data_IF_463251932597
#
_entry.id   IF_463251932597
#
_cell.length_a   1.000
_cell.length_b   1.000
_cell.length_c   1.000
_cell.angle_alpha   90.00
_cell.angle_beta   90.00
_cell.angle_gamma   90.00
#
_symmetry.space_group_name_H-M   'P 1'
#
loop_
_entity.id
_entity.type
_entity.pdbx_description
1 polymer ?
#
# COMPACT_ATOMS: atom_id res chain seq x y z
N UNK A 1 -3.02 -14.52 -0.69
CA UNK A 1 -2.31 -14.08 0.76
C UNK A 1 -1.73 -15.02 1.28
N UNK A 2 -0.54 -15.44 1.48
CA UNK A 2 1.06 -16.43 1.97
C UNK A 2 0.36 -16.39 3.18
N UNK A 3 0.79 -18.17 3.78
CA UNK A 3 0.26 -18.28 5.11
C UNK A 3 1.31 -17.45 5.71
N UNK A 4 2.53 -17.02 5.39
CA UNK A 4 3.57 -16.04 6.33
C UNK A 4 2.91 -14.83 6.69
N UNK A 5 2.51 -14.16 5.54
CA UNK A 5 2.09 -13.10 5.47
C UNK A 5 0.99 -12.88 6.09
N UNK A 6 -0.27 -13.74 6.75
CA UNK A 6 -1.25 -14.03 7.63
C UNK A 6 -0.58 -14.02 8.87
N UNK A 7 0.11 -14.61 9.47
CA UNK A 7 1.17 -14.82 10.69
C UNK A 7 2.19 -13.83 10.79
N UNK A 8 2.67 -12.99 9.79
CA UNK A 8 3.28 -11.63 10.22
C UNK A 8 2.23 -10.72 10.56
N UNK A 9 0.93 -10.31 9.46
CA UNK A 9 -0.21 -9.49 9.85
C UNK A 9 -0.59 -9.94 11.55
N UNK A 10 -0.98 -11.15 11.78
CA UNK A 10 -1.64 -11.05 12.95
C UNK A 10 -0.62 -10.70 14.50
N UNK A 11 0.65 -11.08 14.02
CA UNK A 11 1.59 -10.62 14.94
C UNK A 11 1.84 -8.92 15.24
N UNK A 12 1.78 -8.15 13.95
CA UNK A 12 1.93 -6.98 14.28
C UNK A 12 0.52 -6.37 14.63
N UNK A 13 -0.94 -7.28 14.16
CA UNK A 13 -2.19 -6.53 14.93
C UNK A 13 -1.85 -6.54 16.31
N UNK A 14 -1.56 -7.33 16.81
CA UNK A 14 -1.00 -7.35 18.71
C UNK A 14 -0.23 -6.36 19.26
N UNK A 15 0.92 -6.46 18.47
CA UNK A 15 2.31 -6.04 19.18
C UNK A 15 1.95 -3.96 18.36
N UNK A 16 2.08 -4.25 17.30
CA UNK A 16 2.00 -2.40 16.89
C UNK A 16 0.07 -2.07 16.28
N UNK A 17 -0.92 -2.30 16.68
CA UNK A 17 -2.15 -2.57 15.76
C UNK A 17 -2.40 -1.05 14.92
N UNK A 18 -1.31 -0.60 14.71
CA UNK A 18 -1.31 0.82 13.99
C UNK A 18 -0.88 0.89 12.64
N UNK A 19 0.11 -0.42 12.72
CA UNK A 19 0.74 -0.65 11.51
C UNK A 19 0.20 -1.60 10.68
N UNK A 20 -0.29 -1.36 9.32
CA UNK A 20 -0.54 -2.32 8.60
C UNK A 20 0.85 -2.65 7.60
N UNK A 21 0.37 -4.13 7.55
CA UNK A 21 1.22 -4.57 6.59
C UNK A 21 0.81 -4.94 5.49
N UNK A 22 1.56 -4.23 4.17
CA UNK A 22 1.28 -4.11 2.76
C UNK A 22 1.73 -5.43 2.14
N UNK A 23 3.26 -6.03 2.61
CA UNK A 23 3.78 -7.05 2.21
C UNK A 23 4.65 -7.76 2.87
N UNK A 24 4.53 -9.19 2.66
CA UNK A 24 5.84 -10.11 3.66
C UNK A 24 6.06 -11.16 2.22
N UNK A 25 7.44 -10.82 1.88
CA UNK A 25 7.65 -12.16 1.18
C UNK A 25 9.15 -12.60 1.61
N UNK A 26 10.11 -13.54 0.88
CA UNK A 26 11.25 -14.38 1.45
C UNK A 26 11.63 -14.12 0.01
N UNK A 27 12.49 -12.69 -0.25
CA UNK A 27 13.04 -12.41 -1.46
C UNK A 27 14.56 -13.26 -1.41
N UNK A 28 14.77 -14.21 -2.46
CA UNK A 28 15.95 -14.69 -2.51
C UNK A 28 15.83 -16.14 -1.19
N UNK A 29 16.68 -17.36 -1.21
CA UNK A 29 16.68 -18.13 -0.38
C UNK A 29 17.01 -17.65 0.94
N UNK A 30 17.57 -16.52 1.65
CA UNK A 30 18.05 -16.49 2.75
C UNK A 30 17.36 -14.47 3.43
N UNK A 31 16.21 -13.71 2.56
CA UNK A 31 15.75 -12.67 2.92
C UNK A 31 14.29 -12.36 3.16
N UNK A 32 13.90 -12.26 4.18
CA UNK A 32 12.31 -11.79 4.55
C UNK A 32 12.10 -10.43 4.14
N UNK A 33 11.74 -10.03 3.66
CA UNK A 33 11.31 -8.38 3.03
C UNK A 33 9.87 -7.96 3.53
N UNK A 34 9.46 -7.04 4.29
CA UNK A 34 8.47 -6.53 4.89
C UNK A 34 8.14 -5.34 4.72
N UNK A 35 7.33 -4.77 4.02
CA UNK A 35 6.74 -3.59 3.75
C UNK A 35 5.53 -3.07 4.74
N UNK A 36 6.07 -1.92 5.23
CA UNK A 36 5.26 -1.82 6.71
C UNK A 36 4.29 -0.49 6.16
N UNK A 37 3.05 -0.15 6.39
CA UNK A 37 2.22 1.44 6.82
C UNK A 37 1.88 1.67 7.96
N UNK A 38 1.49 2.95 7.93
CA UNK A 38 1.10 3.73 9.16
C UNK A 38 0.20 5.24 9.09
N UNK A 39 -0.73 5.48 9.73
CA UNK A 39 -1.69 6.64 9.51
C UNK A 39 -0.59 8.06 9.80
N UNK A 40 0.32 7.96 10.18
CA UNK A 40 1.31 9.28 10.54
C UNK A 40 2.55 8.98 9.76
N UNK A 41 2.54 7.57 8.73
CA UNK A 41 3.71 7.98 8.02
C UNK A 41 4.70 6.70 8.78
N UNK A 42 5.67 6.19 8.33
CA UNK A 42 6.86 5.16 8.34
C UNK A 42 8.24 5.91 9.03
N UNK A 43 8.87 5.70 10.02
CA UNK A 43 9.92 6.57 10.70
C UNK A 43 11.28 4.67 10.93
N UNK A 44 11.97 5.57 11.04
CA UNK A 44 13.02 4.51 11.09
C UNK A 44 12.81 3.80 12.74
N UNK A 45 12.68 4.72 13.67
CA UNK A 45 12.29 3.96 14.78
C UNK A 45 10.82 2.86 14.72
N UNK A 46 9.79 2.90 13.89
CA UNK A 46 8.92 2.38 13.71
C UNK A 46 9.23 0.80 13.37
N UNK A 47 10.01 1.15 11.77
CA UNK A 47 10.79 -0.08 11.54
C UNK A 47 11.65 -0.35 12.16
N UNK A 48 12.34 -0.13 13.34
CA UNK A 48 13.00 -1.00 14.13
C UNK A 48 12.49 -1.41 15.30
N UNK A 49 11.00 -1.37 15.83
CA UNK A 49 10.12 -1.75 16.51
C UNK A 49 9.29 -3.10 16.14
N UNK A 50 9.12 -2.63 14.44
CA UNK A 50 8.24 -3.67 13.37
C UNK A 50 9.32 -4.68 13.72
N UNK A 51 10.86 -4.38 13.56
CA UNK A 51 11.87 -5.74 13.38
C UNK A 51 12.05 -6.45 14.78
N UNK A 52 11.54 -5.74 15.91
CA UNK A 52 11.73 -6.34 16.87
C UNK A 52 11.00 -7.70 17.37
N UNK A 53 9.31 -7.28 16.95
CA UNK A 53 8.29 -8.00 16.67
C UNK A 53 8.35 -9.32 16.13
N UNK A 54 9.24 -9.07 15.00
CA UNK A 54 9.63 -10.03 14.10
C UNK A 54 11.04 -10.83 14.28
N UNK A 55 11.37 -10.85 15.49
CA UNK A 55 12.96 -11.09 15.49
C UNK A 55 13.36 -12.83 15.79
N UNK A 56 11.84 -13.47 15.99
CA UNK A 56 11.92 -14.67 15.89
C UNK A 56 12.46 -15.46 14.23
N UNK A 57 12.17 -14.83 13.33
CA UNK A 57 12.13 -14.91 11.64
C UNK A 57 13.98 -14.56 11.43
N UNK A 58 14.57 -14.12 12.46
CA UNK A 58 15.99 -13.43 12.40
C UNK A 58 17.02 -14.88 12.46
N UNK A 59 16.46 -16.15 12.64
CA UNK A 59 17.57 -17.68 12.66
C UNK A 59 17.03 -17.56 11.23
N UNK A 60 16.34 -17.22 10.74
CA UNK A 60 15.90 -18.19 9.09
C UNK A 60 15.97 -16.99 8.04
N UNK A 61 15.97 -15.92 8.43
CA UNK A 61 16.12 -15.01 7.57
C UNK A 61 16.67 -13.52 7.60
N UNK A 62 17.50 -12.83 6.56
CA UNK A 62 18.19 -11.59 7.03
C UNK A 62 16.74 -10.88 6.80
N UNK A 63 16.13 -9.94 7.91
CA UNK A 63 14.75 -9.03 8.27
C UNK A 63 15.64 -7.74 7.48
N UNK A 64 14.43 -7.65 6.16
CA UNK A 64 14.54 -6.11 5.91
C UNK A 64 12.69 -5.26 5.66
N UNK A 65 12.92 -4.62 6.80
CA UNK A 65 11.76 -3.44 6.93
C UNK A 65 11.68 -2.34 6.73
N UNK A 66 10.42 -1.78 5.52
CA UNK A 66 10.84 -0.47 5.30
C UNK A 66 9.34 -0.27 4.79
N UNK A 67 8.92 1.37 4.17
CA UNK A 67 7.97 1.67 4.12
C UNK A 67 7.80 1.52 2.42
N UNK A 68 7.19 1.57 1.50
CA UNK A 68 6.71 1.31 0.03
C UNK A 68 7.15 2.71 -0.75
N UNK A 69 8.08 3.17 0.25
CA UNK A 69 8.05 4.95 -0.36
C UNK A 69 7.13 5.40 -1.06
N UNK A 70 7.64 5.71 -2.33
CA UNK A 70 6.73 7.00 -3.50
C UNK A 70 5.77 5.80 -4.33
N UNK A 71 6.07 4.46 -4.33
CA UNK A 71 5.29 3.75 -4.82
C UNK A 71 4.26 3.11 -3.80
N UNK A 72 3.64 3.79 -2.98
CA UNK A 72 2.75 3.38 -1.91
C UNK A 72 1.04 2.91 -2.71
N UNK A 73 0.96 1.28 -2.34
CA UNK A 73 0.31 1.66 -2.81
C UNK A 73 -1.09 1.47 -1.98
N UNK A 74 -2.59 2.03 -2.86
CA UNK A 74 -3.32 2.11 -2.24
C UNK A 74 -4.90 0.87 -2.20
N UNK A 75 -4.60 0.44 -1.45
CA UNK A 75 -5.34 -0.61 -1.51
C UNK A 75 -6.87 -0.97 -0.92
N UNK A 76 -6.87 0.25 0.27
CA UNK A 76 -8.41 -0.03 0.88
C UNK A 76 -9.38 1.49 0.49
N UNK A 77 -10.33 1.95 0.57
CA UNK A 77 -11.25 3.33 0.39
C UNK A 77 -10.35 4.09 1.08
N UNK A 78 -10.12 3.62 2.33
CA UNK A 78 -9.36 4.68 3.30
C UNK A 78 -7.93 5.22 3.26
N UNK A 79 -7.55 4.32 2.20
CA UNK A 79 -5.93 5.13 1.85
C UNK A 79 -6.36 6.33 0.50
N UNK A 80 -7.40 6.47 -0.05
CA UNK A 80 -7.58 7.13 -1.23
C UNK A 80 -8.04 8.52 -0.40
N UNK A 81 -9.24 8.31 0.23
CA UNK A 81 -9.11 9.40 1.07
C UNK A 81 -8.51 10.35 2.35
N UNK A 82 -7.14 9.19 2.69
CA UNK A 82 -6.29 10.09 3.63
C UNK A 82 -5.12 10.70 2.35
N UNK A 83 -5.30 10.58 1.00
CA UNK A 83 -4.16 10.96 0.00
C UNK A 83 -4.90 12.06 -0.85
N UNK A 84 -6.20 12.10 -0.35
CA UNK A 84 -7.03 13.37 -0.96
C UNK A 84 -6.08 14.76 -1.57
N UNK A 85 -5.59 15.38 -2.50
CA UNK A 85 -4.56 16.20 -3.20
C UNK A 85 -2.70 16.16 -3.45
N UNK A 86 -3.24 14.12 -3.71
CA UNK A 86 -2.14 13.56 -3.76
C UNK A 86 -2.08 13.23 -5.29
N UNK A 87 -1.13 12.84 -6.20
CA UNK A 87 -1.28 11.94 -7.26
C UNK A 87 -1.51 10.67 -7.19
N UNK A 88 -2.15 9.95 -7.70
CA UNK A 88 -2.22 8.48 -7.79
C UNK A 88 -2.12 7.79 -9.57
N UNK A 89 -1.72 6.56 -9.60
CA UNK A 89 -1.92 5.75 -10.75
C UNK A 89 -2.69 4.72 -10.32
N UNK A 90 -3.95 4.61 -10.68
CA UNK A 90 -4.84 3.66 -10.96
C UNK A 90 -5.25 2.59 -11.96
N UNK A 91 -4.90 1.55 -12.21
CA UNK A 91 -4.72 0.69 -13.30
C UNK A 91 -6.18 -0.16 -12.69
N UNK A 92 -7.21 -0.29 -14.05
CA UNK A 92 -8.41 -0.48 -13.73
C UNK A 92 -8.46 -2.30 -14.25
N UNK A 93 -9.00 -3.31 -13.97
CA UNK A 93 -9.92 -4.50 -14.07
C UNK A 93 -10.06 -4.47 -16.07
N UNK A 94 -10.77 -3.69 -16.14
CA UNK A 94 -11.37 -3.62 -17.50
C UNK A 94 -11.28 -2.12 -18.33
N UNK A 95 -10.99 -1.64 -19.32
CA UNK A 95 -10.62 -0.66 -20.60
C UNK A 95 -11.95 0.34 -20.04
N UNK A 96 -11.74 1.27 -19.85
CA UNK A 96 -12.75 2.45 -19.72
C UNK A 96 -12.50 3.61 -20.44
N UNK A 97 -13.24 3.79 -21.50
CA UNK A 97 -13.26 4.65 -22.59
C UNK A 97 -11.85 4.71 -23.54
N UNK A 98 -11.34 3.06 -23.53
CA UNK A 98 -9.95 2.70 -23.74
C UNK A 98 -8.81 2.70 -23.44
N UNK A 99 -9.08 3.69 -22.28
CA UNK A 99 -7.94 3.67 -21.06
C UNK A 99 -7.38 2.14 -20.21
N UNK A 100 -6.39 1.64 -19.92
CA UNK A 100 -6.62 0.32 -18.68
C UNK A 100 -5.84 1.61 -17.38
N UNK A 101 -5.79 2.54 -17.64
CA UNK A 101 -5.11 3.44 -16.56
C UNK A 101 -4.96 5.38 -16.64
N UNK A 102 -5.63 5.35 -15.37
CA UNK A 102 -5.75 6.74 -15.12
C UNK A 102 -4.92 7.19 -13.99
N UNK A 103 -4.22 8.33 -14.59
CA UNK A 103 -3.38 8.92 -13.71
C UNK A 103 -3.67 10.79 -13.42
N UNK A 104 -3.58 10.96 -12.17
CA UNK A 104 -3.87 12.48 -11.95
C UNK A 104 -4.14 12.44 -10.42
N UNK A 105 -4.64 13.80 -9.99
CA UNK A 105 -4.88 14.21 -8.74
C UNK A 105 -5.92 13.57 -7.90
N UNK A 106 -5.83 13.10 -6.64
CA UNK A 106 -6.91 12.42 -6.18
C UNK A 106 -8.26 13.73 -5.17
N UNK A 107 -9.18 13.95 -6.13
CA UNK A 107 -9.85 15.04 -6.16
C UNK A 107 -11.42 14.73 -5.33
N UNK A 108 -11.45 13.50 -5.12
CA UNK A 108 -12.30 12.90 -4.15
C UNK A 108 -12.42 11.22 -3.39
N UNK A 109 -13.02 10.52 -2.14
CA UNK A 109 -12.51 9.49 -2.40
C UNK A 109 -14.04 9.17 -1.18
N UNK A 110 -14.81 8.69 -1.39
CA UNK A 110 -15.89 7.64 -0.86
C UNK A 110 -16.01 6.18 -0.48
N UNK A 111 -16.71 5.83 0.36
CA UNK A 111 -16.57 4.31 0.64
C UNK A 111 -16.72 3.35 -0.12
N UNK A 112 -16.95 3.92 -1.84
CA UNK A 112 -17.04 3.05 -2.54
C UNK A 112 -16.63 3.26 -4.37
N UNK A 113 -15.67 4.63 -4.10
CA UNK A 113 -15.47 5.02 -5.34
C UNK A 113 -14.22 6.03 -5.09
N UNK A 114 -13.29 6.43 -6.01
CA UNK A 114 -12.12 7.49 -5.74
C UNK A 114 -12.54 8.24 -7.09
N UNK A 115 -12.34 9.67 -6.76
CA UNK A 115 -12.43 10.65 -8.30
C UNK A 115 -10.98 11.50 -8.30
N UNK A 116 -10.70 11.07 -9.37
CA UNK A 116 -9.38 11.32 -9.88
C UNK A 116 -9.42 12.41 -11.14
N UNK A 117 -8.72 13.51 -10.94
CA UNK A 117 -8.51 14.73 -12.27
C UNK A 117 -7.31 14.00 -12.80
N UNK A 118 -7.34 13.53 -13.94
CA UNK A 118 -6.34 13.63 -15.11
C UNK A 118 -6.26 14.31 -16.21
N UNK A 119 -5.11 13.70 -16.71
CA UNK A 119 -5.01 14.73 -18.08
C UNK A 119 -6.47 14.73 -18.90
N UNK A 120 -6.68 14.03 -19.24
CA UNK A 120 -8.15 14.01 -19.71
C UNK A 120 -9.66 14.05 -18.96
N UNK A 121 -9.54 14.62 -18.20
CA UNK A 121 -10.40 15.18 -17.48
C UNK A 121 -10.93 13.87 -15.29
N UNK A 122 -11.70 14.82 -15.52
CA UNK A 122 -12.13 13.98 -13.94
C UNK A 122 -13.08 12.59 -14.16
N UNK A 123 -12.56 11.83 -13.73
CA UNK A 123 -13.30 10.58 -13.57
C UNK A 123 -13.02 10.23 -12.55
N UNK A 124 -14.46 9.41 -11.76
CA UNK A 124 -14.82 8.39 -10.25
C UNK A 124 -15.20 7.32 -10.96
N UNK A 125 -14.33 6.35 -10.38
CA UNK A 125 -13.87 5.14 -10.50
C UNK A 125 -14.23 4.40 -9.02
N UNK A 126 -15.10 3.39 -9.39
CA UNK A 126 -15.67 2.43 -8.40
C UNK A 126 -14.07 1.28 -7.89
N UNK A 127 -14.65 1.11 -6.63
CA UNK A 127 -13.03 0.54 -6.21
C UNK A 127 -12.55 -0.87 -6.69
N UNK A 128 -14.18 -1.46 -7.08
CA UNK A 128 -14.53 -3.12 -7.63
C UNK A 128 -13.53 -3.16 -8.70
N UNK A 129 -13.62 -2.08 -9.41
CA UNK A 129 -12.85 -2.21 -10.77
C UNK A 129 -11.49 -1.62 -10.78
N UNK A 130 -11.19 -1.67 -9.68
CA UNK A 130 -9.56 -1.43 -9.65
C UNK A 130 -8.60 -2.60 -9.39
N UNK A 131 -7.99 -2.58 -10.56
CA UNK A 131 -6.80 -3.79 -10.49
C UNK A 131 -5.79 -3.34 -9.72
N UNK A 132 -5.32 -2.70 -9.15
CA UNK A 132 -3.56 -2.13 -9.09
C UNK A 132 -3.61 -0.52 -8.64
N UNK A 133 -3.17 0.26 -7.51
CA UNK A 133 -3.59 1.59 -7.58
C UNK A 133 -2.32 1.72 -6.59
N UNK A 134 -1.68 2.53 -6.76
CA UNK A 134 -0.39 3.13 -5.94
C UNK A 134 -0.38 4.94 -5.99
N UNK A 135 0.34 5.46 -4.94
CA UNK A 135 0.62 7.32 -5.48
C UNK A 135 1.76 7.33 -6.22
N UNK A 136 1.74 8.29 -6.87
CA UNK A 136 3.15 8.40 -7.57
C UNK A 136 3.30 10.46 -7.54
N UNK A 137 4.41 10.30 -7.74
CA UNK A 137 5.27 12.15 -7.44
C UNK A 137 4.01 12.70 -8.25
N UNK A 138 3.55 14.16 -7.90
CA UNK A 138 3.13 15.07 -8.69
C UNK A 138 3.80 15.71 -9.50
N UNK A 139 3.85 15.93 -10.72
CA UNK A 139 4.13 16.47 -12.06
C UNK A 139 4.38 18.46 -10.82
#
# INVERSE_FOLDING_TARGET
>A
MSALQRQIEELLAKAEPEVELLLAEVVSRSTLRVFIDHPDGVTLGLCERVSGVLNEYRDRYALEVSSPGQDRPLTKPQHFSRFLGRHARVRLREARGGHRSVTGELVGASDHDVTIAGADGVETIPYDQIFRSNLVPGD
#
